data_IF_708252444665
#
_entry.id   IF_708252444665
#
_cell.length_a   1.000
_cell.length_b   1.000
_cell.length_c   1.000
_cell.angle_alpha   90.00
_cell.angle_beta   90.00
_cell.angle_gamma   90.00
#
_symmetry.space_group_name_H-M   'P 1'
#
loop_
_entity.id
_entity.type
_entity.pdbx_description
1 polymer ?
#
# COMPACT_ATOMS: atom_id res chain seq x y z
N UNK A 1 36.52 20.92 -1.68
CA UNK A 1 35.16 20.94 -0.99
C UNK A 1 34.14 22.34 -1.49
N UNK A 2 33.01 22.18 -1.81
CA UNK A 2 31.91 23.15 -2.70
C UNK A 2 30.78 23.14 -1.36
N UNK A 3 30.18 23.83 -1.39
CA UNK A 3 29.12 24.53 -0.54
C UNK A 3 27.62 24.18 -1.74
N UNK A 4 26.82 24.07 -1.06
CA UNK A 4 25.35 23.82 -1.88
C UNK A 4 24.31 24.39 -0.93
N UNK A 5 23.61 25.14 -1.09
CA UNK A 5 22.35 26.30 -0.39
C UNK A 5 20.97 25.94 -1.59
N UNK A 6 20.29 25.66 -0.56
CA UNK A 6 18.69 25.15 -1.21
C UNK A 6 17.82 26.19 -0.53
N UNK A 7 17.48 27.17 -1.09
CA UNK A 7 17.22 28.13 -0.63
C UNK A 7 16.19 28.40 -0.15
N UNK A 8 15.25 27.06 -0.86
CA UNK A 8 13.52 27.11 -0.46
C UNK A 8 13.45 26.16 1.00
N UNK A 9 14.40 24.84 1.22
CA UNK A 9 14.60 24.41 2.59
C UNK A 9 15.06 24.69 3.46
N UNK A 10 15.76 26.19 2.82
CA UNK A 10 16.84 27.05 4.03
C UNK A 10 17.53 25.42 4.58
N UNK A 11 18.38 24.80 3.36
CA UNK A 11 19.68 23.82 3.87
C UNK A 11 20.96 24.17 3.20
N UNK A 12 21.78 24.04 4.15
CA UNK A 12 23.39 24.50 3.72
C UNK A 12 23.89 22.84 4.33
N UNK A 13 24.60 22.72 2.86
CA UNK A 13 25.46 21.56 2.81
C UNK A 13 26.83 21.38 2.24
N UNK A 14 28.35 21.31 3.20
CA UNK A 14 29.31 20.75 2.32
C UNK A 14 29.26 19.41 1.48
N UNK A 15 29.84 19.85 0.06
CA UNK A 15 29.83 18.66 -0.56
C UNK A 15 31.44 18.33 -0.96
N UNK A 16 31.60 16.93 -1.75
CA UNK A 16 32.88 16.80 -2.33
C UNK A 16 32.47 17.91 -4.20
N UNK A 17 34.02 18.12 -4.19
CA UNK A 17 33.90 18.52 -5.38
C UNK A 17 33.59 18.00 -6.87
N UNK A 18 33.36 18.23 -7.50
CA UNK A 18 32.45 17.72 -9.28
C UNK A 18 31.52 16.67 -8.95
N UNK A 19 30.41 16.57 -7.96
CA UNK A 19 29.42 15.94 -7.84
C UNK A 19 28.35 16.81 -8.43
N UNK A 20 27.32 15.73 -8.47
CA UNK A 20 26.15 16.81 -9.77
C UNK A 20 25.26 17.40 -8.02
N UNK A 21 24.18 18.59 -8.53
CA UNK A 21 23.58 18.84 -8.08
C UNK A 21 22.56 18.10 -7.72
N UNK A 22 22.14 17.26 -8.53
CA UNK A 22 21.22 16.18 -8.19
C UNK A 22 21.79 15.56 -6.82
N UNK A 23 23.14 14.86 -7.10
CA UNK A 23 23.54 14.50 -5.80
C UNK A 23 23.92 14.88 -4.22
N UNK A 24 24.04 16.40 -4.68
CA UNK A 24 23.61 17.25 -3.37
C UNK A 24 22.59 17.56 -3.08
N UNK A 25 21.39 17.48 -3.89
CA UNK A 25 19.85 17.43 -3.05
C UNK A 25 19.25 16.23 -2.55
N UNK A 26 20.05 14.62 -3.05
CA UNK A 26 20.16 13.37 -2.52
C UNK A 26 20.80 13.17 -1.12
N UNK A 27 21.68 14.24 -0.94
CA UNK A 27 22.69 14.31 0.56
C UNK A 27 21.95 15.22 1.33
N UNK A 28 21.27 16.09 1.04
CA UNK A 28 20.82 17.01 1.85
C UNK A 28 19.12 16.65 1.96
N UNK A 29 19.29 15.13 1.98
CA UNK A 29 18.00 14.52 2.01
C UNK A 29 16.46 14.99 2.01
N UNK A 30 17.03 15.96 0.71
CA UNK A 30 15.82 16.30 -0.58
C UNK A 30 15.36 15.28 -1.18
N UNK A 31 14.46 14.99 -1.98
CA UNK A 31 13.88 13.73 -2.97
C UNK A 31 13.47 14.14 -3.96
N UNK A 32 14.43 14.56 -5.19
CA UNK A 32 14.74 15.12 -6.33
C UNK A 32 13.82 13.97 -7.02
N UNK A 33 13.10 14.44 -8.38
CA UNK A 33 12.33 13.90 -9.01
C UNK A 33 13.03 13.36 -10.36
N UNK A 34 13.63 11.91 -9.88
CA UNK A 34 15.00 11.76 -10.97
C UNK A 34 14.90 10.63 -11.76
N UNK A 35 13.89 9.98 -11.84
CA UNK A 35 13.40 8.86 -12.54
C UNK A 35 14.23 8.23 -13.55
N UNK A 36 15.31 8.78 -14.07
CA UNK A 36 16.71 7.87 -14.80
C UNK A 36 17.51 8.23 -13.94
N UNK A 37 17.73 8.16 -12.58
CA UNK A 37 18.80 8.07 -11.71
C UNK A 37 19.43 9.02 -12.02
N UNK A 38 19.59 10.52 -12.78
CA UNK A 38 21.11 11.08 -13.21
C UNK A 38 21.72 11.03 -14.41
N UNK A 39 21.35 10.08 -15.29
CA UNK A 39 21.14 9.65 -16.69
C UNK A 39 21.00 11.19 -17.69
N UNK A 40 20.65 11.94 -17.43
CA UNK A 40 20.03 13.11 -18.29
C UNK A 40 19.02 13.18 -19.53
N UNK A 41 18.26 11.89 -19.18
CA UNK A 41 17.07 11.21 -20.14
C UNK A 41 15.66 11.97 -20.17
N UNK A 42 15.22 12.00 -18.83
CA UNK A 42 13.85 12.09 -18.21
C UNK A 42 13.90 13.47 -18.41
N UNK A 43 14.40 14.58 -18.25
CA UNK A 43 14.37 15.90 -18.02
C UNK A 43 13.27 16.44 -16.83
N UNK A 44 13.14 15.78 -15.61
CA UNK A 44 12.31 16.04 -14.33
C UNK A 44 13.13 16.72 -13.17
N UNK A 45 14.80 16.40 -13.19
CA UNK A 45 15.32 17.08 -12.29
C UNK A 45 15.60 18.71 -12.57
N UNK A 46 14.42 19.07 -12.52
CA UNK A 46 14.61 20.37 -13.25
C UNK A 46 14.83 21.19 -11.40
N UNK A 47 15.77 22.43 -11.74
CA UNK A 47 16.13 23.45 -10.68
C UNK A 47 16.61 24.60 -11.14
N UNK A 48 16.44 25.55 -10.34
CA UNK A 48 16.68 26.99 -10.89
C UNK A 48 18.37 27.03 -10.24
N UNK A 49 19.32 27.70 -10.83
CA UNK A 49 20.91 28.03 -10.73
C UNK A 49 21.09 29.33 -11.58
N UNK A 50 21.11 30.44 -11.14
CA UNK A 50 21.35 31.74 -11.45
C UNK A 50 20.21 32.60 -12.09
N UNK A 51 18.94 32.00 -11.55
CA UNK A 51 17.78 32.31 -12.53
C UNK A 51 17.56 31.32 -13.51
N UNK A 52 18.03 30.50 -14.03
CA UNK A 52 18.18 30.08 -15.52
C UNK A 52 17.76 28.65 -14.80
N UNK A 53 16.60 27.81 -15.36
CA UNK A 53 16.29 26.20 -15.12
C UNK A 53 16.90 25.24 -15.74
N UNK A 54 17.59 24.36 -15.43
CA UNK A 54 18.67 23.24 -15.31
C UNK A 54 18.10 22.30 -14.73
N UNK A 55 18.98 21.01 -15.88
CA UNK A 55 18.61 19.68 -15.22
C UNK A 55 19.67 19.41 -13.84
N UNK A 56 19.46 18.91 -12.54
CA UNK A 56 20.11 18.93 -11.53
C UNK A 56 21.07 17.69 -11.91
N UNK A 57 20.47 16.71 -12.20
CA UNK A 57 21.81 15.94 -12.41
C UNK A 57 23.27 15.82 -13.28
N UNK A 58 22.80 17.17 -14.63
CA UNK A 58 23.86 18.02 -15.55
C UNK A 58 24.69 18.79 -14.98
N UNK A 59 24.37 19.18 -14.00
CA UNK A 59 25.27 20.39 -13.27
C UNK A 59 25.95 19.87 -12.29
N UNK A 60 27.58 20.33 -12.80
CA UNK A 60 28.57 19.88 -11.82
C UNK A 60 28.87 20.94 -10.84
N UNK A 61 29.35 20.68 -9.76
CA UNK A 61 29.88 21.49 -8.73
C UNK A 61 31.25 22.04 -9.06
N UNK A 62 31.75 22.61 -8.95
CA UNK A 62 33.24 22.84 -9.15
C UNK A 62 33.76 23.29 -7.81
N UNK A 63 35.32 23.15 -8.05
CA UNK A 63 35.46 23.55 -6.42
C UNK A 63 35.93 24.63 -5.75
N UNK A 64 35.45 24.42 -4.83
CA UNK A 64 35.43 25.34 -3.76
C UNK A 64 34.35 26.21 -4.38
N UNK A 65 33.57 25.80 -5.05
CA UNK A 65 32.22 27.14 -5.18
C UNK A 65 31.57 26.90 -4.26
N UNK A 66 30.75 28.14 -4.45
CA UNK A 66 29.07 27.97 -3.48
C UNK A 66 27.81 27.75 -4.40
N UNK A 67 27.83 27.10 -4.43
CA UNK A 67 26.28 27.05 -5.99
C UNK A 67 25.07 27.07 -5.31
N UNK A 68 24.21 27.87 -5.42
CA UNK A 68 22.96 28.55 -4.79
C UNK A 68 21.96 27.95 -5.53
N UNK A 69 21.15 27.00 -5.06
CA UNK A 69 19.93 26.28 -5.89
C UNK A 69 18.75 26.39 -5.26
N UNK A 70 17.91 27.18 -6.08
CA UNK A 70 16.11 27.16 -5.74
C UNK A 70 15.74 26.08 -6.95
N UNK A 71 14.96 24.96 -5.53
CA UNK A 71 14.43 23.66 -6.08
C UNK A 71 12.82 24.67 -6.80
N UNK A 72 12.48 23.79 -7.46
CA UNK A 72 11.41 23.99 -8.25
C UNK A 72 9.65 23.82 -7.28
N UNK A 73 8.38 24.25 -7.61
CA UNK A 73 7.66 23.46 -6.95
C UNK A 73 6.89 22.02 -7.28
N UNK A 74 7.45 21.28 -7.11
CA UNK A 74 6.80 20.05 -7.25
C UNK A 74 5.78 19.62 -6.75
N UNK A 75 5.16 20.51 -5.64
CA UNK A 75 3.29 20.46 -5.26
C UNK A 75 2.49 20.79 -6.60
N UNK A 76 2.94 20.87 -7.46
CA UNK A 76 2.05 21.18 -8.91
C UNK A 76 2.10 19.82 -9.66
N UNK A 77 2.94 18.57 -9.48
CA UNK A 77 3.04 17.97 -10.33
C UNK A 77 2.80 16.06 -10.06
N UNK A 78 2.84 16.07 -8.56
CA UNK A 78 2.38 14.79 -7.66
C UNK A 78 0.99 14.69 -7.71
N UNK A 79 -0.34 15.23 -8.98
CA UNK A 79 -1.02 14.56 -9.16
C UNK A 79 -0.56 13.47 -9.90
N UNK A 80 -0.35 12.43 -8.87
CA UNK A 80 -0.78 10.93 -9.47
C UNK A 80 -2.56 11.29 -9.47
N UNK A 81 -2.47 10.26 -10.49
CA UNK A 81 -4.05 10.52 -10.77
C UNK A 81 -4.63 9.69 -9.54
N UNK A 82 -4.70 9.68 -8.97
CA UNK A 82 -5.61 9.52 -7.91
C UNK A 82 -7.28 9.34 -8.25
N UNK A 83 -7.52 10.52 -9.13
CA UNK A 83 -8.60 10.45 -9.81
C UNK A 83 -8.24 9.32 -11.27
N UNK A 84 -8.48 8.15 -11.00
CA UNK A 84 -8.65 7.29 -12.13
C UNK A 84 -10.26 7.52 -12.95
N UNK A 85 -10.44 7.10 -13.96
CA UNK A 85 -12.31 6.98 -14.11
C UNK A 85 -12.92 6.26 -12.92
N UNK A 86 -13.70 6.69 -12.09
CA UNK A 86 -14.76 6.11 -11.52
C UNK A 86 -15.52 5.38 -12.58
N UNK A 87 -15.38 3.98 -12.80
CA UNK A 87 -16.36 3.27 -13.61
C UNK A 87 -17.60 3.00 -12.00
N UNK A 88 -18.78 3.27 -12.35
CA UNK A 88 -19.61 3.05 -11.57
C UNK A 88 -19.29 1.22 -11.89
N UNK A 89 -18.61 0.63 -10.64
CA UNK A 89 -18.65 -0.95 -10.91
C UNK A 89 -19.76 -1.12 -9.44
N UNK A 90 -20.50 -2.19 -9.27
CA UNK A 90 -20.81 -3.06 -8.98
C UNK A 90 -20.04 -3.63 -7.88
N UNK A 91 -19.86 -2.95 -6.51
CA UNK A 91 -18.88 -4.01 -5.63
C UNK A 91 -19.77 -4.99 -5.04
N UNK A 92 -19.11 -6.15 -5.47
CA UNK A 92 -19.29 -7.65 -5.06
C UNK A 92 -18.53 -7.75 -3.69
N UNK A 93 -18.76 -7.91 -2.59
CA UNK A 93 -17.40 -8.45 -1.67
C UNK A 93 -17.37 -9.09 -1.76
N UNK A 94 -15.50 -9.55 -2.14
CA UNK A 94 -15.18 -10.95 -2.38
C UNK A 94 -15.07 -11.45 -0.82
N UNK A 95 -15.08 -10.97 -0.03
CA UNK A 95 -14.93 -11.62 1.65
C UNK A 95 -16.55 -10.95 2.06
N UNK A 96 -16.83 -11.99 3.29
CA UNK A 96 -17.71 -11.81 3.87
C UNK A 96 -17.52 -11.90 5.26
N UNK A 97 -18.55 -11.39 6.14
CA UNK A 97 -18.60 -11.93 7.62
C UNK A 97 -19.50 -12.04 7.77
N UNK A 98 -19.97 -13.14 8.43
CA UNK A 98 -20.76 -13.08 9.84
C UNK A 98 -20.97 -13.64 11.24
N UNK A 99 -21.53 -12.84 11.99
CA UNK A 99 -21.71 -13.62 13.20
C UNK A 99 -22.40 -15.03 13.36
N UNK A 100 -21.75 -15.86 13.77
CA UNK A 100 -21.98 -17.25 13.81
C UNK A 100 -22.54 -17.53 15.85
N UNK A 101 -23.12 -18.38 16.30
CA UNK A 101 -23.18 -19.23 17.66
C UNK A 101 -22.97 -20.71 17.24
N UNK A 102 -22.01 -20.89 17.92
CA UNK A 102 -21.51 -22.53 18.36
C UNK A 102 -22.56 -22.90 19.05
N UNK A 103 -23.65 -24.21 19.07
CA UNK A 103 -24.08 -24.22 19.56
C UNK A 103 -22.97 -25.89 19.98
N UNK A 104 -23.08 -25.93 21.09
CA UNK A 104 -22.38 -27.14 21.64
C UNK A 104 -22.39 -28.57 21.39
N UNK A 105 -21.97 -29.34 21.22
CA UNK A 105 -22.61 -30.78 20.76
C UNK A 105 -23.48 -31.57 21.79
N UNK A 106 -24.37 -31.99 21.57
CA UNK A 106 -25.21 -32.81 22.18
C UNK A 106 -24.61 -34.40 22.25
N UNK A 107 -25.28 -35.36 23.49
CA UNK A 107 -24.52 -36.31 23.78
C UNK A 107 -25.00 -36.89 22.11
N UNK A 108 -24.75 -38.09 21.39
CA UNK A 108 -25.00 -38.92 20.27
C UNK A 108 -25.23 -38.33 19.37
N UNK A 109 -24.39 -36.96 19.08
CA UNK A 109 -24.30 -36.70 17.83
C UNK A 109 -23.40 -36.66 17.00
N UNK A 110 -23.80 -36.86 15.80
CA UNK A 110 -22.95 -37.41 14.88
C UNK A 110 -21.94 -35.94 13.85
N UNK A 111 -22.37 -35.02 13.80
CA UNK A 111 -21.54 -33.82 13.05
C UNK A 111 -20.30 -33.56 13.82
N UNK A 112 -19.71 -33.39 12.99
CA UNK A 112 -18.68 -32.61 13.65
C UNK A 112 -18.38 -30.92 14.22
N UNK A 113 -17.72 -30.71 14.71
CA UNK A 113 -17.77 -28.67 14.95
C UNK A 113 -17.54 -28.36 13.70
N UNK A 114 -17.03 -28.46 12.83
CA UNK A 114 -16.97 -28.27 10.98
C UNK A 114 -18.29 -28.20 10.44
N UNK A 115 -18.95 -28.97 10.90
CA UNK A 115 -20.14 -29.10 10.18
C UNK A 115 -20.83 -28.41 10.78
N UNK A 116 -21.15 -28.34 11.84
CA UNK A 116 -22.09 -27.56 12.56
C UNK A 116 -21.82 -25.98 12.38
N UNK A 117 -20.36 -25.79 12.10
CA UNK A 117 -20.21 -23.97 11.49
C UNK A 117 -20.28 -23.92 10.05
N UNK A 118 -20.38 -24.88 9.43
CA UNK A 118 -20.64 -24.63 8.25
C UNK A 118 -22.28 -24.73 7.76
N UNK A 119 -23.01 -25.42 8.67
CA UNK A 119 -24.53 -25.36 8.77
C UNK A 119 -24.63 -24.38 9.33
N UNK A 120 -24.38 -23.73 10.81
CA UNK A 120 -24.86 -22.22 11.26
C UNK A 120 -24.62 -20.96 10.13
N UNK A 121 -23.25 -21.12 9.38
CA UNK A 121 -23.10 -20.23 8.52
C UNK A 121 -24.01 -19.89 7.48
N UNK A 122 -24.31 -21.71 6.58
CA UNK A 122 -25.45 -21.54 5.81
C UNK A 122 -26.73 -20.88 5.91
N UNK A 123 -26.89 -21.05 7.64
CA UNK A 123 -28.47 -20.59 7.53
C UNK A 123 -27.89 -19.24 7.68
N UNK A 124 -27.21 -18.27 7.97
CA UNK A 124 -26.79 -16.64 8.20
C UNK A 124 -26.37 -16.05 7.07
N UNK A 125 -26.26 -16.81 6.03
CA UNK A 125 -26.20 -16.67 5.03
C UNK A 125 -26.13 -18.02 3.93
N UNK A 126 -27.66 -17.56 3.26
CA UNK A 126 -28.35 -18.82 2.55
C UNK A 126 -27.59 -18.86 0.88
N UNK A 127 -26.36 -18.17 0.66
CA UNK A 127 -25.56 -18.37 -0.27
C UNK A 127 -24.12 -19.15 -0.24
N UNK A 128 -23.99 -19.59 0.88
CA UNK A 128 -23.16 -20.59 1.75
C UNK A 128 -23.61 -22.06 1.44
N UNK A 129 -22.71 -22.79 0.51
CA UNK A 129 -22.75 -23.99 0.10
C UNK A 129 -22.05 -25.21 1.42
N UNK A 130 -22.68 -25.55 2.10
CA UNK A 130 -21.28 -26.32 2.92
C UNK A 130 -20.41 -27.51 2.37
N UNK A 131 -21.17 -28.02 1.52
CA UNK A 131 -20.06 -29.18 0.74
C UNK A 131 -19.10 -28.09 0.07
N UNK A 132 -19.18 -27.63 -0.47
CA UNK A 132 -18.24 -26.50 -1.45
C UNK A 132 -17.23 -25.29 -0.25
N UNK A 133 -17.43 -25.65 0.80
CA UNK A 133 -16.37 -24.93 1.18
C UNK A 133 -15.23 -24.98 1.90
N UNK A 134 -13.73 -24.64 1.46
CA UNK A 134 -12.82 -24.95 2.30
C UNK A 134 -12.67 -24.55 3.58
N UNK A 135 -11.21 -24.78 3.90
CA UNK A 135 -10.94 -24.38 5.21
C UNK A 135 -8.68 -24.89 4.89
N UNK A 136 -8.53 -23.89 5.80
CA UNK A 136 -7.16 -24.06 6.41
C UNK A 136 -6.67 -25.43 7.14
N UNK A 137 -6.28 -26.08 7.20
CA UNK A 137 -5.83 -27.31 8.28
C UNK A 137 -5.36 -26.39 9.53
N UNK A 138 -4.74 -25.41 9.54
CA UNK A 138 -4.84 -24.62 11.09
C UNK A 138 -5.67 -24.33 11.73
N UNK A 139 -6.17 -23.14 10.97
CA UNK A 139 -7.85 -23.17 11.68
C UNK A 139 -8.84 -24.00 11.75
N UNK A 140 -8.76 -25.61 10.60
CA UNK A 140 -9.48 -26.28 11.12
C UNK A 140 -9.04 -27.16 12.70
N UNK A 141 -7.72 -27.10 13.05
CA UNK A 141 -7.38 -27.88 14.19
C UNK A 141 -7.51 -26.88 15.15
N UNK A 142 -7.67 -25.91 15.34
CA UNK A 142 -8.04 -24.49 16.06
C UNK A 142 -9.58 -24.65 16.39
N UNK A 143 -10.20 -24.85 15.79
CA UNK A 143 -12.16 -25.03 15.28
C UNK A 143 -12.26 -25.61 17.45
N UNK A 144 -11.65 -26.64 17.38
CA UNK A 144 -11.91 -27.26 18.52
C UNK A 144 -11.47 -26.76 19.96
N UNK A 145 -10.12 -25.45 20.26
CA UNK A 145 -10.27 -25.24 21.14
C UNK A 145 -10.60 -23.59 21.17
N UNK A 146 -11.23 -23.23 19.76
CA UNK A 146 -11.76 -22.02 19.45
C UNK A 146 -13.20 -22.22 20.73
N UNK A 147 -13.93 -23.55 20.38
CA UNK A 147 -15.15 -23.73 20.79
C UNK A 147 -15.29 -23.35 22.45
N UNK A 148 -14.01 -24.21 23.09
CA UNK A 148 -13.89 -23.66 24.28
C UNK A 148 -14.31 -22.04 25.08
N UNK A 149 -13.64 -21.49 24.01
CA UNK A 149 -13.43 -20.27 24.68
C UNK A 149 -14.60 -19.44 24.39
N UNK A 150 -15.15 -19.16 23.46
CA UNK A 150 -16.74 -19.03 23.08
C UNK A 150 -17.48 -19.73 22.37
N UNK A 151 -18.50 -19.49 22.60
CA UNK A 151 -19.86 -19.91 21.67
C UNK A 151 -19.97 -18.66 20.55
N UNK A 152 -20.31 -17.47 20.71
CA UNK A 152 -20.04 -16.34 19.63
C UNK A 152 -18.87 -16.53 18.60
N UNK A 153 -18.85 -16.26 17.64
CA UNK A 153 -17.90 -15.98 16.81
C UNK A 153 -18.16 -15.58 15.36
N UNK A 154 -17.07 -14.31 15.26
CA UNK A 154 -17.42 -13.45 13.86
C UNK A 154 -16.56 -14.70 12.43
N UNK A 155 -17.22 -15.14 11.64
CA UNK A 155 -16.60 -15.94 10.75
C UNK A 155 -16.50 -14.96 9.54
N UNK A 156 -14.72 -14.87 8.89
CA UNK A 156 -14.52 -14.24 7.62
C UNK A 156 -14.39 -15.03 6.33
N UNK A 157 -15.29 -15.52 5.61
CA UNK A 157 -15.07 -15.88 4.78
C UNK A 157 -15.54 -15.61 3.04
N UNK A 158 -14.84 -16.36 2.31
CA UNK A 158 -15.24 -16.30 0.80
C UNK A 158 -16.23 -16.74 0.12
N UNK A 159 -16.77 -17.14 -0.87
CA UNK A 159 -17.73 -18.04 -1.46
C UNK A 159 -17.21 -19.10 -0.99
N UNK A 160 -15.94 -19.81 -1.14
CA UNK A 160 -15.47 -20.86 -1.30
C UNK A 160 -14.79 -21.12 0.32
N UNK A 161 -14.17 -20.49 1.12
CA UNK A 161 -12.99 -20.57 1.97
C UNK A 161 -13.66 -19.59 2.90
N UNK A 162 -13.27 -20.65 4.24
CA UNK A 162 -13.05 -19.71 5.30
C UNK A 162 -11.61 -19.32 5.88
N UNK A 163 -11.65 -18.12 5.71
CA UNK A 163 -10.12 -17.31 6.03
C UNK A 163 -9.67 -16.73 7.50
N UNK A 164 -10.87 -16.41 8.36
CA UNK A 164 -10.52 -16.24 9.63
C UNK A 164 -12.11 -16.35 10.75
N UNK A 165 -11.43 -16.71 12.09
CA UNK A 165 -12.69 -16.71 13.45
C UNK A 165 -11.73 -15.70 14.53
N UNK A 166 -13.27 -15.09 14.94
CA UNK A 166 -12.23 -13.81 15.77
C UNK A 166 -13.30 -13.37 16.26
N UNK A 167 -13.31 -13.25 17.90
CA UNK A 167 -14.13 -12.67 18.88
C UNK A 167 -14.79 -11.54 18.85
N UNK A 168 -13.89 -10.57 18.04
CA UNK A 168 -14.55 -9.24 17.73
C UNK A 168 -14.93 -9.05 16.16
N UNK A 169 -15.98 -8.16 15.88
CA UNK A 169 -16.25 -7.81 14.42
C UNK A 169 -15.17 -6.88 14.04
N UNK A 170 -14.20 -6.93 13.97
CA UNK A 170 -13.58 -5.64 13.46
C UNK A 170 -13.72 -5.54 11.94
N UNK A 171 -13.00 -4.32 11.08
CA UNK A 171 -12.95 -3.89 10.17
C UNK A 171 -11.97 -5.04 9.34
N UNK A 172 -13.18 -5.16 7.95
CA UNK A 172 -12.30 -5.14 7.00
C UNK A 172 -11.45 -4.58 6.50
N UNK A 173 -10.35 -4.86 5.70
CA UNK A 173 -10.07 -3.86 4.82
C UNK A 173 -9.15 -5.09 3.61
N UNK A 174 -9.15 -4.54 2.52
CA UNK A 174 -8.35 -4.60 1.50
C UNK A 174 -7.28 -4.14 1.17
N UNK A 175 -6.41 -4.16 0.33
CA UNK A 175 -5.06 -3.76 -0.15
C UNK A 175 -4.95 -3.85 -1.88
N UNK A 176 -4.96 -2.87 -2.35
CA UNK A 176 -4.42 -3.20 -4.05
C UNK A 176 -3.56 -1.76 -4.07
N UNK A 177 -2.63 -2.80 -5.16
CA UNK A 177 -1.44 -2.26 -5.60
C UNK A 177 -1.27 -2.21 -7.16
N UNK A 178 -0.52 -0.66 -7.51
CA UNK A 178 0.02 -0.63 -8.62
C UNK A 178 1.20 -0.16 -8.84
N UNK A 179 1.80 -1.18 -9.43
CA UNK A 179 3.58 -1.58 -9.39
C UNK A 179 3.84 -0.88 -10.79
N UNK A 180 3.81 0.66 -11.02
CA UNK A 180 4.35 0.87 -12.24
C UNK A 180 5.73 1.00 -11.92
N UNK A 181 6.97 1.45 -13.44
CA UNK A 181 8.43 1.43 -13.74
C UNK A 181 8.34 2.95 -13.02
N UNK A 182 7.97 3.56 -12.59
CA UNK A 182 7.84 5.03 -12.00
C UNK A 182 7.29 4.77 -10.38
N UNK A 183 6.14 4.71 -10.35
CA UNK A 183 5.48 4.91 -9.57
C UNK A 183 4.75 3.84 -9.33
N UNK A 184 4.91 3.45 -7.53
CA UNK A 184 4.10 2.59 -6.92
C UNK A 184 3.03 2.80 -5.90
N UNK A 185 1.43 3.08 -6.28
CA UNK A 185 0.28 3.47 -6.02
C UNK A 185 -0.85 1.93 -4.91
N UNK A 186 -0.85 2.31 -3.48
CA UNK A 186 -1.40 1.33 -2.64
C UNK A 186 -2.76 2.67 -2.51
N UNK A 187 -3.66 1.45 -2.31
CA UNK A 187 -5.02 1.96 -2.13
C UNK A 187 -5.72 0.88 -0.67
N UNK A 188 -5.83 1.48 0.38
CA UNK A 188 -6.58 0.65 1.00
C UNK A 188 -8.20 0.87 0.86
N UNK A 189 -8.67 -0.21 0.65
CA UNK A 189 -10.65 0.21 0.89
C UNK A 189 -11.32 -0.76 1.77
N UNK A 190 -12.36 -0.31 2.19
CA UNK A 190 -13.57 -0.71 3.03
C UNK A 190 -14.15 -2.53 2.31
N UNK A 191 -13.69 -3.66 3.37
CA UNK A 191 -13.71 -4.52 2.58
C UNK A 191 -15.94 -4.89 2.72
N UNK A 192 -16.39 -4.24 3.34
CA UNK A 192 -17.88 -3.96 3.03
C UNK A 192 -18.47 -3.24 1.97
N UNK A 193 -17.65 -2.03 1.19
CA UNK A 193 -18.73 -1.61 0.39
C UNK A 193 -17.34 -0.82 -0.25
N UNK A 194 -16.30 -1.40 -0.83
CA UNK A 194 -15.44 -1.10 -1.58
C UNK A 194 -15.15 0.59 -1.52
N UNK A 195 -15.28 1.26 -0.15
CA UNK A 195 -14.62 2.17 -0.28
C UNK A 195 -13.22 2.69 -0.21
N UNK A 196 -13.00 3.60 -0.90
CA UNK A 196 -11.61 3.88 -0.44
C UNK A 196 -11.14 4.51 0.91
N UNK A 197 -10.28 3.98 1.81
CA UNK A 197 -9.98 4.28 2.87
C UNK A 197 -8.88 5.52 3.23
N UNK A 198 -8.14 4.84 2.22
CA UNK A 198 -6.34 5.89 2.46
C UNK A 198 -6.14 5.30 1.23
N UNK A 199 -5.00 6.08 0.34
CA UNK A 199 -3.99 6.25 -0.87
C UNK A 199 -2.79 6.63 -0.81
N UNK A 200 -1.85 6.05 -0.56
CA UNK A 200 -0.42 6.30 -0.32
C UNK A 200 0.17 5.85 -2.11
N UNK A 201 1.38 6.94 -2.19
CA UNK A 201 2.19 6.57 -3.40
C UNK A 201 3.32 7.28 -3.44
N UNK A 202 4.29 6.73 -4.16
CA UNK A 202 5.54 6.75 -3.78
C UNK A 202 6.72 6.32 -4.94
N UNK A 203 7.29 7.06 -5.41
CA UNK A 203 8.76 6.64 -6.51
C UNK A 203 8.79 5.46 -6.32
N UNK A 204 8.68 4.33 -7.51
CA UNK A 204 9.28 3.33 -7.31
C UNK A 204 10.72 3.21 -7.36
N UNK A 205 11.34 2.72 -6.00
CA UNK A 205 12.88 2.88 -6.43
C UNK A 205 13.81 2.12 -7.27
N UNK A 206 13.17 1.15 -7.63
CA UNK A 206 13.49 0.53 -9.12
C UNK A 206 13.65 1.28 -10.56
N UNK A 207 13.16 2.28 -10.12
CA UNK A 207 13.68 3.06 -11.25
C UNK A 207 14.67 3.85 -11.53
N UNK A 208 15.66 4.04 -10.47
CA UNK A 208 17.27 3.86 -10.66
C UNK A 208 17.72 3.09 -11.23
N UNK A 209 17.68 2.18 -11.44
CA UNK A 209 18.36 1.20 -12.19
C UNK A 209 17.66 0.83 -13.68
N UNK A 210 16.99 1.52 -13.98
CA UNK A 210 16.47 1.76 -15.50
C UNK A 210 15.16 1.01 -15.25
N UNK A 211 13.76 1.83 -16.28
CA UNK A 211 12.60 1.21 -16.76
C UNK A 211 13.16 0.62 -17.80
#
# INVERSE_FOLDING_TARGET
>A
MAWVKFVREDIEIEVEDGISVLEAEIQAGLRPDAPCGGLGKCGKCLVKINGEVVKACQIRIGEGETCVVETLDRAGNEKILTDGFNREVVFEPGLRMAQVELEKAKTGEKRSDWQRLLDTLAETDGEVEPGQMEVDLKLAGELYGMRRDSDEWYVIYSRRRILEMRKEAGRRCLAAFDIGTTTIAGYLLDGADGRTLAVESRMNPQAQYGA
#
